data_IF_065973464045
#
_entry.id   IF_065973464045
#
_cell.length_a   1.000
_cell.length_b   1.000
_cell.length_c   1.000
_cell.angle_alpha   90.00
_cell.angle_beta   90.00
_cell.angle_gamma   90.00
#
_symmetry.space_group_name_H-M   'P 1'
#
loop_
_entity.id
_entity.type
_entity.pdbx_description
1 polymer ?
#
# COMPACT_ATOMS: atom_id res chain seq x y z
N UNK A 1 -13.01 9.15 -16.02
CA UNK A 1 -11.99 9.39 -14.69
C UNK A 1 -13.56 8.47 -14.33
N UNK A 2 -13.42 7.05 -13.46
CA UNK A 2 -14.45 6.35 -12.35
C UNK A 2 -13.38 5.82 -11.55
N UNK A 3 -13.52 7.24 -10.47
CA UNK A 3 -13.15 6.72 -9.30
C UNK A 3 -14.27 5.77 -9.05
N UNK A 4 -14.55 5.07 -7.71
CA UNK A 4 -15.66 4.64 -7.52
C UNK A 4 -16.65 5.47 -7.38
N UNK A 5 -17.94 5.25 -7.36
CA UNK A 5 -18.68 5.76 -7.86
C UNK A 5 -18.90 7.34 -6.33
N UNK A 6 -18.41 7.23 -5.36
CA UNK A 6 -18.84 8.25 -4.38
C UNK A 6 -17.58 8.71 -3.31
N UNK A 7 -16.45 9.26 -3.78
CA UNK A 7 -15.25 9.71 -3.03
C UNK A 7 -14.77 8.65 -2.26
N UNK A 8 -14.64 7.68 -2.47
CA UNK A 8 -14.23 5.68 -1.74
C UNK A 8 -13.31 5.35 -2.78
N UNK A 9 -11.86 5.18 -2.10
CA UNK A 9 -10.90 4.39 -2.26
C UNK A 9 -10.83 3.02 -1.78
N UNK A 10 -10.66 2.21 -2.53
CA UNK A 10 -10.48 0.79 -2.24
C UNK A 10 -8.98 0.25 -2.63
N UNK A 11 -9.02 -0.12 -1.06
CA UNK A 11 -6.90 -0.75 -1.23
C UNK A 11 -6.85 -2.29 -1.32
N UNK A 12 -6.12 -2.49 -1.84
CA UNK A 12 -5.63 -3.72 -1.89
C UNK A 12 -4.06 -3.32 -1.13
N UNK A 13 -3.88 -3.84 0.04
CA UNK A 13 -2.74 -3.91 0.57
C UNK A 13 -1.74 -5.24 0.54
N UNK A 14 -0.46 -5.28 -0.05
CA UNK A 14 0.21 -6.61 0.60
C UNK A 14 1.32 -5.95 1.30
N UNK A 15 1.46 -6.86 2.20
CA UNK A 15 2.70 -6.24 3.40
C UNK A 15 3.91 -7.10 3.31
N UNK A 16 4.72 -7.06 3.06
CA UNK A 16 6.35 -7.71 3.56
C UNK A 16 6.83 -7.18 4.79
N UNK A 17 7.40 -8.40 5.35
CA UNK A 17 8.50 -8.20 7.08
C UNK A 17 8.83 -6.54 6.78
N UNK A 18 8.00 -5.90 7.65
CA UNK A 18 8.16 -4.57 8.18
C UNK A 18 9.41 -3.93 8.87
N UNK A 19 10.24 -5.37 9.38
CA UNK A 19 11.46 -5.04 10.36
C UNK A 19 12.65 -5.38 8.85
N UNK A 20 12.62 -5.36 8.20
CA UNK A 20 13.67 -5.68 7.02
C UNK A 20 14.78 -6.96 7.51
N UNK A 21 14.20 -7.91 7.81
CA UNK A 21 14.31 -9.03 8.20
C UNK A 21 13.61 -10.09 8.63
N UNK A 22 13.53 -11.30 7.50
CA UNK A 22 11.95 -12.13 7.91
C UNK A 22 12.58 -13.23 9.16
N UNK A 23 13.80 -12.98 9.70
CA UNK A 23 14.50 -13.86 10.69
C UNK A 23 14.09 -13.33 12.02
N UNK A 24 14.71 -11.62 11.94
CA UNK A 24 14.08 -10.86 13.42
C UNK A 24 12.65 -10.92 13.78
N UNK A 25 11.86 -10.36 12.50
CA UNK A 25 10.32 -10.25 12.74
C UNK A 25 9.52 -11.58 13.57
N UNK A 26 9.87 -12.32 12.63
CA UNK A 26 9.47 -13.75 13.37
C UNK A 26 10.07 -14.83 14.40
N UNK A 27 11.76 -13.94 14.85
CA UNK A 27 11.85 -14.18 15.88
C UNK A 27 11.35 -13.18 17.50
N UNK A 28 11.17 -12.05 16.62
CA UNK A 28 10.89 -10.50 17.66
C UNK A 28 9.12 -10.74 18.30
N UNK A 29 8.40 -11.59 16.68
CA UNK A 29 6.80 -11.87 16.97
C UNK A 29 6.43 -12.99 16.93
N UNK A 30 6.98 -14.06 16.81
CA UNK A 30 6.71 -15.38 17.10
C UNK A 30 5.39 -16.18 16.98
N UNK A 31 4.79 -15.60 17.98
CA UNK A 31 3.35 -15.60 18.30
C UNK A 31 1.95 -15.29 17.50
N UNK A 32 2.15 -13.89 16.74
CA UNK A 32 1.40 -12.98 16.59
C UNK A 32 2.40 -12.24 15.22
N UNK A 33 3.19 -12.58 14.70
CA UNK A 33 4.11 -11.31 13.60
C UNK A 33 2.65 -11.34 12.35
N UNK A 34 1.53 -12.12 12.05
CA UNK A 34 0.58 -11.51 11.06
C UNK A 34 -0.40 -10.94 11.73
N UNK A 35 -0.74 -10.77 12.85
CA UNK A 35 -1.29 -9.80 12.97
C UNK A 35 -0.89 -8.45 13.61
N UNK A 36 0.80 -8.60 14.14
CA UNK A 36 1.27 -7.40 14.00
C UNK A 36 1.31 -6.60 12.60
N UNK A 37 1.80 -7.29 11.73
CA UNK A 37 1.46 -6.85 10.53
C UNK A 37 0.43 -6.17 10.07
N UNK A 38 -0.85 -6.73 10.27
CA UNK A 38 -2.03 -6.60 9.83
C UNK A 38 -2.38 -4.72 10.28
N UNK A 39 -2.10 -5.13 11.93
CA UNK A 39 -2.42 -3.66 13.16
C UNK A 39 -1.29 -2.79 12.66
N UNK A 40 -0.38 -3.10 12.21
CA UNK A 40 0.52 -2.04 11.58
C UNK A 40 0.25 -1.30 10.38
N UNK A 41 -0.05 -2.22 9.48
CA UNK A 41 -1.02 -2.03 7.89
C UNK A 41 -2.31 -0.90 8.24
N UNK A 42 -3.03 -1.61 9.61
CA UNK A 42 -4.27 -0.75 9.17
C UNK A 42 -3.78 0.53 10.20
N UNK A 43 -2.74 0.73 11.51
CA UNK A 43 -2.87 2.00 11.74
C UNK A 43 -2.04 3.07 10.55
N UNK A 44 -1.16 2.81 10.11
CA UNK A 44 -0.85 3.34 8.87
C UNK A 44 -1.59 4.07 7.83
N UNK A 45 -2.56 2.89 7.11
CA UNK A 45 -3.93 2.90 6.40
C UNK A 45 -4.60 4.52 7.17
N UNK A 46 -5.14 4.00 7.87
CA UNK A 46 -5.49 5.12 9.48
C UNK A 46 -5.23 6.05 9.30
N UNK A 47 -3.73 6.48 9.45
CA UNK A 47 -2.99 7.59 9.04
C UNK A 47 -3.24 8.43 7.58
N UNK A 48 -3.08 7.71 6.86
CA UNK A 48 -3.24 7.64 5.34
C UNK A 48 -4.90 8.35 5.30
N UNK A 49 -5.76 7.80 5.72
CA UNK A 49 -7.18 8.46 5.61
C UNK A 49 -7.46 9.53 6.49
N UNK A 50 -7.13 9.95 7.41
CA UNK A 50 -6.53 11.21 8.51
C UNK A 50 -6.13 12.08 7.39
N UNK A 51 -5.12 12.25 7.08
CA UNK A 51 -4.76 13.14 5.83
C UNK A 51 -5.73 13.39 5.18
N UNK A 52 -6.28 12.66 4.50
CA UNK A 52 -7.17 13.09 3.20
C UNK A 52 -8.11 13.80 3.66
N UNK A 53 -8.50 13.51 5.03
CA UNK A 53 -10.18 14.19 5.12
C UNK A 53 -9.45 15.33 5.86
N UNK A 54 -7.98 16.06 5.75
CA UNK A 54 -8.16 17.69 6.02
C UNK A 54 -9.00 18.29 5.07
N UNK A 55 -9.26 19.59 5.59
CA UNK A 55 -9.86 20.82 5.17
C UNK A 55 -9.20 21.34 3.69
N UNK A 56 -7.80 21.10 3.74
CA UNK A 56 -6.81 21.49 2.70
C UNK A 56 -7.39 20.60 1.60
N UNK A 57 -7.74 18.96 1.79
CA UNK A 57 -7.66 18.57 0.76
C UNK A 57 -9.29 18.54 0.23
N UNK A 58 -9.34 18.64 -1.09
CA UNK A 58 -10.59 18.27 -2.03
C UNK A 58 -10.95 17.51 -2.95
N UNK A 59 -11.29 16.93 -3.50
CA UNK A 59 -12.46 16.29 -2.86
C UNK A 59 -11.59 15.16 -1.34
N UNK A 60 -13.03 15.48 0.15
CA UNK A 60 -12.42 14.40 0.80
C UNK A 60 -12.28 13.25 0.45
N UNK A 61 -11.51 12.30 0.59
CA UNK A 61 -11.39 11.12 0.08
C UNK A 61 -11.59 9.74 1.21
N UNK A 62 -12.48 8.88 1.66
CA UNK A 62 -12.63 7.66 1.94
C UNK A 62 -11.64 6.63 1.67
N UNK A 63 -10.93 6.11 2.46
CA UNK A 63 -10.47 5.04 2.41
C UNK A 63 -10.29 3.64 3.26
N UNK A 64 -10.60 3.11 2.10
CA UNK A 64 -11.29 1.34 2.85
C UNK A 64 -10.01 0.50 2.20
N UNK A 65 -10.22 -0.67 3.02
CA UNK A 65 -9.40 -1.85 2.55
C UNK A 65 -10.24 -2.82 2.86
N UNK A 66 -9.72 -3.13 1.16
CA UNK A 66 -10.82 -4.65 0.94
C UNK A 66 -10.28 -5.68 1.01
N UNK A 67 -9.00 -5.49 0.51
CA UNK A 67 -7.88 -7.11 0.64
C UNK A 67 -6.52 -6.56 1.09
N UNK A 68 -6.48 -7.63 1.82
CA UNK A 68 -4.74 -7.57 2.74
C UNK A 68 -4.38 -8.73 2.81
N UNK A 69 -2.87 -8.78 2.61
CA UNK A 69 -2.33 -9.90 2.41
C UNK A 69 -0.77 -10.02 2.77
N UNK A 70 -0.34 -10.97 3.89
CA UNK A 70 1.28 -11.22 4.53
C UNK A 70 1.65 -11.72 2.61
N UNK A 71 2.95 -11.12 2.27
CA UNK A 71 4.12 -11.74 1.73
C UNK A 71 4.76 -12.53 2.46
N UNK A 72 4.95 -13.52 1.91
CA UNK A 72 6.13 -13.84 2.88
C UNK A 72 7.32 -14.18 2.50
N UNK A 73 7.56 -14.33 1.17
CA UNK A 73 9.00 -14.53 0.40
C UNK A 73 9.36 -13.47 0.02
N UNK A 74 9.98 -12.64 0.83
CA UNK A 74 10.78 -11.44 0.90
C UNK A 74 12.14 -11.64 -0.23
N UNK A 75 12.32 -12.83 -0.12
CA UNK A 75 13.87 -12.97 -0.99
C UNK A 75 13.64 -13.23 -2.84
N UNK A 76 12.25 -12.85 -2.78
CA UNK A 76 12.14 -12.74 -4.34
C UNK A 76 11.47 -11.76 -4.86
N UNK A 77 11.21 -10.60 -3.90
CA UNK A 77 10.67 -9.58 -4.27
C UNK A 77 11.54 -8.78 -5.53
N UNK A 78 10.62 -8.59 -6.72
CA UNK A 78 10.81 -8.20 -7.76
C UNK A 78 9.56 -7.22 -8.41
N UNK A 79 9.77 -6.39 -9.42
CA UNK A 79 8.76 -5.62 -9.45
C UNK A 79 7.84 -6.34 -10.18
N UNK A 80 8.55 -7.52 -10.79
CA UNK A 80 7.54 -8.58 -11.13
C UNK A 80 6.65 -9.37 -10.91
N UNK A 81 6.98 -9.24 -9.28
CA UNK A 81 5.98 -10.43 -8.58
C UNK A 81 5.26 -9.47 -7.90
N UNK A 82 5.30 -8.22 -7.63
CA UNK A 82 4.37 -7.52 -7.47
C UNK A 82 3.15 -6.95 -8.31
N UNK A 83 4.00 -7.33 -9.83
CA UNK A 83 2.66 -6.95 -10.91
C UNK A 83 2.10 -8.31 -10.60
N UNK A 84 2.66 -8.99 -10.22
CA UNK A 84 1.55 -11.06 -10.58
C UNK A 84 0.43 -10.70 -8.76
N UNK A 85 1.19 -10.11 -8.14
CA UNK A 85 -0.31 -9.90 -7.29
C UNK A 85 -1.15 -8.88 -7.57
N UNK A 86 -0.73 -7.53 -8.25
CA UNK A 86 -1.78 -6.70 -9.09
C UNK A 86 -2.93 -7.62 -9.44
N UNK A 87 -2.18 -8.57 -10.40
CA UNK A 87 -2.99 -9.47 -11.27
C UNK A 87 -4.61 -10.09 -10.24
N UNK A 88 -4.35 -10.36 -9.19
CA UNK A 88 -5.22 -11.03 -8.20
C UNK A 88 -6.80 -10.27 -8.30
N UNK A 89 -6.19 -9.02 -8.87
CA UNK A 89 -7.25 -7.86 -8.65
C UNK A 89 -8.50 -8.44 -9.78
N UNK A 90 -9.66 -8.36 -9.02
CA UNK A 90 -10.96 -8.68 -10.07
C UNK A 90 -11.01 -7.84 -11.02
N UNK A 91 -10.00 -6.48 -11.40
CA UNK A 91 -9.23 -5.82 -12.49
C UNK A 91 -10.73 -4.80 -12.59
N UNK A 92 -11.85 -4.59 -13.80
CA UNK A 92 -12.69 -3.55 -14.29
C UNK A 92 -13.75 -4.14 -13.39
N UNK A 93 -14.19 -5.24 -12.55
CA UNK A 93 -15.52 -5.74 -12.31
C UNK A 93 -15.48 -4.89 -11.34
N UNK A 94 -16.06 -3.83 -11.44
CA UNK A 94 -16.32 -3.02 -10.04
C UNK A 94 -17.55 -3.28 -9.38
N UNK A 95 -18.06 -4.51 -9.75
CA UNK A 95 -19.09 -4.91 -8.80
C UNK A 95 -18.63 -5.97 -7.86
N UNK A 96 -17.26 -6.41 -7.78
CA UNK A 96 -16.63 -7.63 -6.95
C UNK A 96 -16.43 -6.99 -5.46
N UNK A 97 -17.13 -7.56 -5.04
CA UNK A 97 -16.71 -6.96 -3.37
C UNK A 97 -15.22 -6.69 -2.70
N UNK A 98 -14.20 -7.55 -3.56
CA UNK A 98 -12.98 -7.77 -3.87
C UNK A 98 -11.84 -7.05 -4.47
N UNK A 99 -12.85 -5.62 -5.55
CA UNK A 99 -11.99 -5.11 -6.41
C UNK A 99 -11.34 -4.05 -5.53
N UNK A 100 -10.09 -3.73 -5.95
CA UNK A 100 -9.71 -2.28 -5.45
C UNK A 100 -9.15 -1.57 -6.56
N UNK A 101 -9.40 -0.38 -6.05
CA UNK A 101 -8.67 1.12 -6.98
C UNK A 101 -6.97 1.15 -7.33
N UNK A 102 -6.59 0.55 -5.93
CA UNK A 102 -5.28 0.98 -5.93
C UNK A 102 -4.43 0.20 -4.80
N UNK A 103 -3.72 -0.51 -5.37
CA UNK A 103 -2.53 -2.02 -4.86
C UNK A 103 -1.50 -0.83 -3.99
N UNK A 104 -1.13 -1.51 -2.35
CA UNK A 104 -0.28 -0.55 -1.80
C UNK A 104 0.99 -1.82 -1.00
N UNK A 105 2.21 -1.86 -1.67
CA UNK A 105 3.39 -2.58 -1.07
C UNK A 105 3.72 -1.94 -0.16
N UNK A 106 3.86 -3.05 0.99
CA UNK A 106 4.29 -2.01 2.01
C UNK A 106 5.76 -2.92 2.41
N UNK A 107 6.89 -2.33 3.13
CA UNK A 107 8.35 -2.79 2.95
C UNK A 107 8.73 -2.66 3.77
N UNK A 108 9.44 -3.52 5.14
CA UNK A 108 10.56 -3.15 5.75
C UNK A 108 12.23 -2.99 4.80
N UNK A 109 11.76 -3.26 3.75
CA UNK A 109 12.96 -3.71 2.86
C UNK A 109 13.46 -2.02 2.05
N UNK A 110 14.66 -1.31 2.31
CA UNK A 110 15.34 -0.73 1.66
C UNK A 110 14.59 -0.63 0.31
N UNK A 111 14.49 0.38 -0.25
CA UNK A 111 13.84 0.28 -1.47
C UNK A 111 14.83 0.83 -2.57
N UNK A 112 15.93 1.69 -1.68
CA UNK A 112 16.75 2.19 -2.86
C UNK A 112 18.17 2.49 -1.75
N UNK A 113 18.72 1.30 -2.28
CA UNK A 113 20.59 1.05 -1.72
C UNK A 113 21.56 2.50 -1.75
N UNK A 114 21.28 3.60 -2.77
CA UNK A 114 22.13 4.73 -3.49
C UNK A 114 21.74 6.03 -2.76
N UNK A 115 20.06 6.20 -2.44
CA UNK A 115 20.03 7.24 -2.26
C UNK A 115 19.05 7.37 -0.63
N UNK A 116 19.47 7.73 0.52
CA UNK A 116 18.40 7.45 2.23
C UNK A 116 17.57 8.24 1.92
N UNK A 117 17.41 9.25 0.62
CA UNK A 117 16.03 10.39 1.02
C UNK A 117 14.95 9.77 -0.12
N UNK A 118 14.74 8.53 -0.60
CA UNK A 118 13.29 7.86 -1.30
C UNK A 118 13.29 6.90 -0.44
N UNK A 119 11.96 6.69 0.27
CA UNK A 119 11.29 6.03 1.58
C UNK A 119 9.74 5.44 0.58
N UNK A 120 9.54 5.46 -0.82
CA UNK A 120 7.98 5.33 -1.45
C UNK A 120 8.32 5.72 -3.18
N UNK A 121 7.77 5.02 -3.61
CA UNK A 121 7.38 4.86 -5.02
C UNK A 121 6.43 4.43 -5.94
N UNK A 122 5.87 5.82 -6.50
CA UNK A 122 4.41 5.00 -7.47
C UNK A 122 4.95 6.18 -8.97
N UNK A 123 4.67 4.70 -9.93
CA UNK A 123 3.85 5.36 -11.05
C UNK A 123 2.88 6.61 -11.24
N UNK A 124 3.90 7.38 -12.08
CA UNK A 124 2.93 9.14 -11.89
C UNK A 124 1.93 8.61 -12.90
N UNK A 125 0.97 9.33 -12.91
CA UNK A 125 -0.94 9.39 -13.54
C UNK A 125 -1.42 8.27 -13.66
N UNK A 126 -1.01 7.38 -13.28
CA UNK A 126 -1.48 5.57 -13.43
C UNK A 126 -2.57 5.09 -12.52
N UNK A 127 -3.49 6.19 -12.08
CA UNK A 127 -4.55 5.29 -10.73
C UNK A 127 -5.85 4.31 -11.53
N UNK A 128 -6.00 4.24 -12.96
CA UNK A 128 -7.07 3.75 -13.59
C UNK A 128 -6.48 2.64 -14.21
N UNK A 129 -5.23 2.63 -14.15
CA UNK A 129 -4.01 1.02 -14.73
C UNK A 129 -4.24 0.26 -13.86
N UNK A 130 -5.05 -0.96 -14.58
CA UNK A 130 -4.98 -2.43 -13.88
C UNK A 130 -4.18 -2.97 -13.12
N UNK A 131 -2.84 -2.36 -13.99
CA UNK A 131 -1.59 -3.10 -13.43
C UNK A 131 -0.63 -2.05 -12.80
N UNK A 132 -1.09 -1.14 -13.21
CA UNK A 132 0.13 -0.01 -12.63
C UNK A 132 -0.47 1.07 -11.44
N UNK A 133 -1.95 0.87 -11.46
CA UNK A 133 -2.51 1.27 -9.75
C UNK A 133 -1.88 0.78 -8.78
N UNK A 134 -0.67 1.37 -8.21
CA UNK A 134 -0.13 0.35 -7.13
C UNK A 134 1.17 1.85 -6.56
N UNK A 135 1.32 1.66 -5.63
CA UNK A 135 2.17 2.50 -4.32
C UNK A 135 2.93 1.71 -3.81
N UNK A 136 4.72 1.74 -3.54
CA UNK A 136 5.27 1.02 -3.03
C UNK A 136 6.09 1.24 -2.09
N UNK A 137 6.42 1.61 -0.36
CA UNK A 137 6.17 2.21 0.06
C UNK A 137 7.19 1.37 1.33
N UNK A 138 8.49 1.85 2.23
CA UNK A 138 9.04 1.48 3.18
C UNK A 138 8.44 1.36 4.67
N UNK A 139 7.22 0.28 5.02
CA UNK A 139 6.78 0.21 6.43
C UNK A 139 7.39 0.42 7.90
N UNK A 140 8.76 1.28 7.56
CA UNK A 140 9.73 1.10 8.99
C UNK A 140 8.96 1.71 10.17
N UNK A 141 8.04 3.12 9.95
CA UNK A 141 7.93 3.64 11.01
C UNK A 141 6.42 4.26 10.54
N UNK A 142 5.23 4.44 12.14
CA UNK A 142 4.35 5.37 11.15
C UNK A 142 3.96 6.52 10.57
N UNK A 143 5.11 7.15 10.83
CA UNK A 143 5.98 8.25 9.62
C UNK A 143 5.49 8.17 8.28
N UNK A 144 5.60 7.36 7.74
CA UNK A 144 5.75 6.15 6.42
C UNK A 144 4.15 6.56 5.48
N UNK A 145 3.35 7.22 6.48
CA UNK A 145 1.89 7.53 6.31
C UNK A 145 1.97 8.73 5.52
N UNK A 146 3.01 9.84 5.74
CA UNK A 146 2.92 11.12 4.94
C UNK A 146 3.72 10.36 3.21
N UNK A 147 4.79 9.68 3.66
CA UNK A 147 5.09 9.24 2.04
C UNK A 147 4.11 8.43 1.42
N UNK A 148 3.21 7.37 1.51
CA UNK A 148 2.55 6.92 1.81
C UNK A 148 1.11 8.31 1.02
N UNK A 149 0.59 8.90 1.12
CA UNK A 149 0.07 10.04 1.17
C UNK A 149 0.25 10.83 -0.39
N UNK A 150 1.53 10.87 -0.19
CA UNK A 150 2.58 11.54 -1.30
C UNK A 150 2.28 10.75 -2.68
N UNK A 151 3.02 9.62 -2.22
CA UNK A 151 2.66 8.51 -3.67
C UNK A 151 1.51 8.54 -4.33
N UNK A 152 0.27 8.34 -3.45
CA UNK A 152 -1.52 8.27 -3.41
C UNK A 152 -1.89 9.72 -4.47
N UNK A 153 -1.04 11.04 -3.28
CA UNK A 153 -0.96 11.95 -4.25
C UNK A 153 -0.62 12.27 -5.54
N UNK A 154 0.53 12.33 -6.29
CA UNK A 154 1.15 11.64 -7.34
C UNK A 154 -0.23 11.61 -8.09
N UNK A 155 -1.30 10.36 -8.02
CA UNK A 155 -2.17 10.11 -8.88
C UNK A 155 -3.37 10.80 -8.86
N UNK A 156 -3.91 11.87 -8.09
CA UNK A 156 -4.98 12.67 -8.30
C UNK A 156 -4.66 14.28 -8.54
N UNK A 157 -3.41 14.32 -8.88
CA UNK A 157 -3.12 15.40 -9.77
C UNK A 157 -3.12 15.45 -11.11
#
# INVERSE_FOLDING_TARGET
MQASLENEIRLGVSSIDITGDPLTFNYKYIRDAEQHLLDFSLALINNVHVLYQQSSMSPNLDIVIVHWTRYVDASQWTSTNFIKWAAINPGTDLTDPGHWDHGILLTGYDIYHTTTSVAGVAPVARMCDEIFACSLVEGLHLGRSFVLAHEMGHKYV
#
